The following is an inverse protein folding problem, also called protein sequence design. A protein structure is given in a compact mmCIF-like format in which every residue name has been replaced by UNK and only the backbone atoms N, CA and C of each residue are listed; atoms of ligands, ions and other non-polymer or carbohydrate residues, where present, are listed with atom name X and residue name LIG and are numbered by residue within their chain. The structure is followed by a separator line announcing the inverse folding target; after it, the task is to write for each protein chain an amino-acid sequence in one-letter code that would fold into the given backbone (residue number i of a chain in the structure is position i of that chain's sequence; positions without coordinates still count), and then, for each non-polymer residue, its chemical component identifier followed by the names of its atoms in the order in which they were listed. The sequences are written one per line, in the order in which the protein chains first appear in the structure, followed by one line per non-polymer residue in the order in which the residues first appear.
data_IF_668070142284
#
_entry.id   IF_668070142284
#
_cell.length_a   1.000
_cell.length_b   1.000
_cell.length_c   1.000
_cell.angle_alpha   90.00
_cell.angle_beta   90.00
_cell.angle_gamma   90.00
#
_symmetry.space_group_name_H-M   'P 1'
#
loop_
_entity.id
_entity.type
_entity.pdbx_description
1 polymer ?
#
# COMPACT_ATOMS: atom_id res chain seq x y z
N UNK A 1 24.39 6.81 -40.22
CA UNK A 1 23.77 7.56 -38.98
C UNK A 1 24.09 7.15 -37.77
N UNK A 2 24.87 7.22 -36.68
CA UNK A 2 25.37 6.55 -35.35
C UNK A 2 23.97 7.02 -34.39
N UNK A 3 23.16 5.77 -33.47
CA UNK A 3 22.86 5.66 -32.82
C UNK A 3 22.74 6.70 -31.62
N UNK A 4 21.76 7.36 -31.70
CA UNK A 4 21.38 8.84 -30.47
C UNK A 4 21.54 7.92 -29.08
N UNK A 5 22.49 8.13 -28.27
CA UNK A 5 22.66 7.58 -26.88
C UNK A 5 21.27 7.88 -26.35
N UNK A 6 20.33 6.92 -25.76
CA UNK A 6 19.47 6.71 -25.01
C UNK A 6 19.81 7.57 -23.72
N UNK A 7 18.95 9.00 -23.36
CA UNK A 7 19.92 9.77 -21.98
C UNK A 7 18.81 8.83 -21.21
N UNK A 8 19.77 8.87 -20.14
CA UNK A 8 19.47 7.70 -19.13
C UNK A 8 17.93 8.93 -18.26
N UNK A 9 16.70 8.60 -18.19
CA UNK A 9 15.77 9.21 -17.62
C UNK A 9 15.82 9.16 -16.24
N UNK A 10 15.93 10.25 -15.46
CA UNK A 10 15.94 10.66 -14.61
C UNK A 10 14.99 9.79 -13.40
N UNK A 11 15.93 9.51 -12.16
CA UNK A 11 14.83 8.54 -11.59
C UNK A 11 13.60 9.08 -11.06
N UNK A 12 14.10 10.41 -10.85
CA UNK A 12 11.82 10.57 -10.90
C UNK A 12 11.06 10.60 -11.91
N UNK A 13 11.18 10.50 -13.17
CA UNK A 13 11.24 10.14 -14.32
C UNK A 13 10.58 9.03 -14.06
N UNK A 14 11.55 7.81 -14.12
CA UNK A 14 11.51 6.35 -13.50
C UNK A 14 10.40 6.14 -12.30
N UNK A 15 10.51 7.11 -11.73
CA UNK A 15 9.56 6.32 -10.37
C UNK A 15 7.74 6.88 -10.69
N UNK A 16 7.79 8.08 -11.59
CA UNK A 16 6.73 8.26 -12.00
C UNK A 16 6.31 7.70 -12.96
N UNK A 17 6.83 6.76 -14.11
CA UNK A 17 6.56 5.70 -14.68
C UNK A 17 6.18 4.01 -13.98
N UNK A 18 6.50 4.52 -13.21
CA UNK A 18 6.72 3.15 -12.17
C UNK A 18 5.24 3.02 -11.21
N UNK A 19 4.80 4.60 -10.89
CA UNK A 19 3.58 4.70 -10.40
C UNK A 19 2.63 4.82 -11.40
N UNK A 20 2.82 5.54 -12.36
CA UNK A 20 1.74 4.75 -13.34
C UNK A 20 1.03 3.58 -13.76
N UNK A 21 2.41 2.72 -14.10
CA UNK A 21 1.98 1.45 -13.99
C UNK A 21 1.11 0.59 -13.24
N UNK A 22 1.43 0.98 -11.71
CA UNK A 22 1.16 0.42 -10.99
C UNK A 22 -0.90 0.61 -10.72
N UNK A 23 -0.84 2.13 -11.04
CA UNK A 23 -1.89 2.54 -10.92
C UNK A 23 -2.66 1.81 -12.00
N UNK A 24 -2.46 2.09 -13.36
CA UNK A 24 -2.99 0.94 -14.24
C UNK A 24 -3.56 -0.54 -13.82
N UNK A 25 -2.47 -1.30 -13.38
CA UNK A 25 -2.15 -2.47 -13.30
C UNK A 25 -4.10 -2.85 -11.87
N UNK A 26 -3.60 -1.72 -11.03
CA UNK A 26 -4.68 -1.80 -9.90
C UNK A 26 -5.92 -1.49 -10.62
N UNK A 27 -6.41 -0.27 -11.33
CA UNK A 27 -7.13 -0.43 -12.30
C UNK A 27 -8.00 -1.81 -12.87
N UNK A 28 -7.06 -2.11 -13.58
CA UNK A 28 -6.86 -3.69 -14.06
C UNK A 28 -7.73 -4.67 -13.71
N UNK A 29 -7.24 -4.92 -12.22
CA UNK A 29 -7.42 -5.86 -11.20
C UNK A 29 -9.06 -5.21 -10.78
N UNK A 30 -9.29 -3.92 -10.42
CA UNK A 30 -10.71 -3.85 -9.46
C UNK A 30 -11.72 -3.38 -10.69
N UNK A 31 -11.58 -3.62 -12.09
CA UNK A 31 -12.63 -3.72 -12.66
C UNK A 31 -12.56 -5.11 -13.22
N UNK A 32 -12.00 -5.92 -13.11
CA UNK A 32 -12.32 -7.52 -13.91
C UNK A 32 -12.60 -8.40 -12.49
N UNK A 33 -13.94 -8.71 -11.63
CA UNK A 33 -14.11 -9.43 -10.37
C UNK A 33 -13.82 -10.72 -10.22
N UNK A 34 -12.77 -11.44 -11.11
CA UNK A 34 -12.53 -12.52 -10.74
C UNK A 34 -10.73 -12.11 -10.26
N UNK A 35 -10.01 -11.35 -11.33
CA UNK A 35 -8.62 -11.06 -10.77
C UNK A 35 -9.22 -10.07 -9.40
N UNK A 36 -9.67 -9.50 -9.08
CA UNK A 36 -10.36 -8.99 -7.70
C UNK A 36 -10.41 -9.75 -6.27
N UNK A 37 -11.80 -10.74 -6.78
CA UNK A 37 -11.63 -11.76 -5.48
C UNK A 37 -9.87 -12.61 -5.44
N UNK A 38 -9.34 -12.74 -6.44
CA UNK A 38 -8.00 -13.65 -6.16
C UNK A 38 -6.69 -12.46 -5.51
N UNK A 39 -7.18 -11.41 -6.05
CA UNK A 39 -6.44 -10.33 -5.48
C UNK A 39 -6.95 -9.73 -3.69
N UNK A 40 -7.72 -10.11 -3.54
CA UNK A 40 -8.33 -10.41 -2.13
C UNK A 40 -8.12 -11.32 -1.65
N UNK A 41 -7.74 -12.29 -2.04
CA UNK A 41 -7.45 -13.49 -1.08
C UNK A 41 -6.07 -13.70 -1.09
N UNK A 42 -5.02 -13.48 -2.13
CA UNK A 42 -3.56 -13.32 -1.37
C UNK A 42 -3.27 -11.61 -0.52
N UNK A 43 -4.06 -10.88 -0.30
CA UNK A 43 -3.81 -9.90 0.72
C UNK A 43 -4.10 -10.72 1.99
N UNK A 44 -5.34 -11.28 2.01
CA UNK A 44 -6.30 -12.23 3.32
C UNK A 44 -4.87 -13.52 3.62
N UNK A 45 -4.10 -13.93 2.99
CA UNK A 45 -3.19 -14.92 3.16
C UNK A 45 -1.96 -14.05 3.34
N UNK A 46 -1.58 -13.03 2.79
CA UNK A 46 -0.60 -12.32 3.34
C UNK A 46 -0.92 -12.15 4.76
N UNK A 47 -1.85 -11.08 5.45
CA UNK A 47 -2.35 -10.93 6.45
C UNK A 47 -2.20 -12.21 7.69
N UNK A 48 -2.40 -13.48 6.93
CA UNK A 48 -2.67 -14.57 7.92
C UNK A 48 -1.21 -14.64 8.13
N UNK A 49 -0.18 -14.92 7.52
CA UNK A 49 0.98 -15.23 7.22
C UNK A 49 1.96 -14.08 8.28
N UNK A 50 1.36 -12.84 8.08
CA UNK A 50 1.89 -11.56 9.19
C UNK A 50 1.09 -12.03 10.76
N UNK A 51 -0.07 -12.13 10.56
CA UNK A 51 -0.26 -12.89 12.10
C UNK A 51 0.27 -14.06 12.65
N UNK A 52 0.89 -15.31 12.30
CA UNK A 52 1.43 -16.33 12.33
C UNK A 52 2.56 -16.15 12.67
N UNK A 53 3.25 -15.11 12.08
CA UNK A 53 4.30 -14.36 12.48
C UNK A 53 4.89 -13.16 13.63
N UNK A 54 3.57 -13.26 14.43
CA UNK A 54 3.77 -12.60 15.44
C UNK A 54 3.43 -10.69 15.30
N UNK A 55 3.70 -10.62 13.76
CA UNK A 55 3.53 -8.72 13.33
C UNK A 55 2.19 -8.34 13.17
N UNK A 56 1.44 -9.30 13.28
CA UNK A 56 0.16 -8.40 13.47
C UNK A 56 -0.69 -9.28 14.98
N UNK A 57 -1.30 -8.66 15.54
CA UNK A 57 -1.84 -8.88 17.17
C UNK A 57 -3.51 -8.73 16.81
N UNK A 58 -4.40 -9.12 16.83
CA UNK A 58 -5.74 -8.86 17.14
C UNK A 58 -5.59 -7.53 18.50
N UNK A 59 -6.84 -6.82 18.72
CA UNK A 59 -6.72 -5.78 19.83
C UNK A 59 -6.93 -6.38 20.74
N UNK A 60 -7.78 -8.14 21.57
CA UNK A 60 -7.51 -8.64 21.91
C UNK A 60 -6.65 -9.40 22.69
N UNK A 61 -5.96 -9.48 21.74
CA UNK A 61 -4.14 -10.37 22.66
C UNK A 61 -3.12 -9.35 22.50
N UNK A 62 -3.50 -7.32 22.66
CA UNK A 62 -2.50 -7.01 22.30
C UNK A 62 -3.05 -6.24 24.05
N UNK A 63 -1.20 -6.21 25.01
CA UNK A 63 -1.65 -5.27 25.97
C UNK A 63 -1.83 -4.36 26.44
N UNK A 64 -2.66 -3.85 27.10
CA UNK A 64 -3.26 -2.16 27.65
C UNK A 64 -1.87 -1.41 27.18
N UNK A 65 -0.55 -1.69 26.91
CA UNK A 65 0.90 -0.70 26.48
C UNK A 65 0.45 -0.90 24.95
N UNK A 66 0.78 -1.83 24.50
CA UNK A 66 1.04 -2.15 22.76
C UNK A 66 -0.26 -1.24 22.33
N UNK A 67 -1.99 -1.46 22.89
CA UNK A 67 -3.32 -0.65 22.79
C UNK A 67 -2.68 0.83 22.56
N UNK A 68 -2.68 1.13 23.58
CA UNK A 68 -2.41 2.23 23.75
C UNK A 68 -1.27 3.26 22.59
N UNK A 69 -0.56 2.08 22.34
CA UNK A 69 0.75 2.78 21.05
C UNK A 69 -0.62 3.23 19.99
N UNK A 70 -0.76 1.59 19.61
CA UNK A 70 -1.59 1.59 18.58
C UNK A 70 -2.30 2.65 18.14
N UNK A 71 -3.45 2.89 19.07
CA UNK A 71 -4.00 4.27 19.40
C UNK A 71 -3.65 5.38 19.14
N UNK A 72 -2.74 5.43 19.50
CA UNK A 72 -1.91 7.12 19.02
C UNK A 72 -1.29 7.04 17.50
N UNK A 73 -0.83 6.08 17.46
CA UNK A 73 -0.31 5.69 15.88
C UNK A 73 -1.96 6.24 14.75
N UNK A 74 -3.11 5.40 15.16
CA UNK A 74 -3.77 5.29 14.08
C UNK A 74 -4.93 7.07 14.32
N UNK A 75 -4.87 7.37 15.50
CA UNK A 75 -5.67 8.99 15.42
C UNK A 75 -4.32 9.84 14.56
N UNK A 76 -3.10 9.65 14.63
CA UNK A 76 -2.45 10.61 13.99
C UNK A 76 -2.52 10.39 12.56
N UNK A 77 -2.29 9.14 11.90
CA UNK A 77 -2.60 8.81 10.83
C UNK A 77 -4.03 9.40 10.22
N UNK A 78 -4.99 9.11 10.76
CA UNK A 78 -6.30 9.50 10.77
C UNK A 78 -6.45 11.01 10.61
N UNK A 79 -5.79 11.56 11.16
CA UNK A 79 -5.53 12.93 11.33
C UNK A 79 -4.92 13.70 10.23
N UNK A 80 -4.01 12.65 9.51
CA UNK A 80 -3.01 13.44 8.42
C UNK A 80 -3.81 13.18 7.39
N UNK A 81 -4.65 11.58 6.72
CA UNK A 81 -5.32 11.10 6.12
C UNK A 81 -6.68 12.27 6.19
N UNK A 82 -6.73 13.27 6.94
CA UNK A 82 -8.40 13.88 6.45
C UNK A 82 -7.70 15.08 6.04
N UNK A 83 -6.41 15.78 6.98
CA UNK A 83 -5.32 17.35 6.42
C UNK A 83 -5.34 16.82 4.78
N UNK A 84 -4.89 15.17 4.07
CA UNK A 84 -4.44 15.55 3.04
C UNK A 84 -5.72 15.54 2.22
N UNK A 85 -7.13 14.44 2.63
CA UNK A 85 -8.12 14.74 1.72
C UNK A 85 -9.04 15.98 1.55
N UNK A 86 -8.88 16.53 2.83
CA UNK A 86 -9.46 18.15 2.87
C UNK A 86 -8.65 19.31 2.05
N UNK A 87 -7.38 19.27 1.58
CA UNK A 87 -6.60 20.25 0.75
C UNK A 87 -5.96 19.30 -0.48
N UNK A 88 -6.81 18.08 -1.11
CA UNK A 88 -6.52 17.60 -2.04
C UNK A 88 -7.82 17.76 -3.18
#
# INVERSE_FOLDING_TARGET
MAPKKKTSLSKEDLAKKKSEQAKKRLQKIHNDPVLLAEYREKERLKYLKKKEKGKRKCVKDMTPREHRVAKRKWVAYSADYRKKTKYS
#
